data_IF_326771238857
#
_entry.id   IF_326771238857
#
_cell.length_a   1.000
_cell.length_b   1.000
_cell.length_c   1.000
_cell.angle_alpha   90.00
_cell.angle_beta   90.00
_cell.angle_gamma   90.00
#
_symmetry.space_group_name_H-M   'P 1'
#
loop_
_entity.id
_entity.type
_entity.pdbx_description
1 polymer ?
#
# COMPACT_ATOMS: atom_id res chain seq x y z
N UNK A 1 -25.20 -19.55 -59.06
CA UNK A 1 -24.74 -19.69 -60.77
C UNK A 1 -25.45 -18.76 -62.02
N UNK A 2 -25.19 -18.02 -62.70
CA UNK A 2 -24.33 -18.52 -63.85
C UNK A 2 -22.69 -17.31 -63.14
N UNK A 3 -21.79 -18.39 -64.29
CA UNK A 3 -20.57 -18.35 -64.45
C UNK A 3 -19.81 -17.08 -65.64
N UNK A 4 -18.75 -16.80 -65.65
CA UNK A 4 -18.45 -16.49 -67.05
C UNK A 4 -18.53 -14.77 -67.11
N UNK A 5 -17.72 -13.97 -67.21
CA UNK A 5 -16.04 -14.27 -68.30
C UNK A 5 -14.96 -13.26 -67.71
N UNK A 6 -13.75 -13.87 -68.00
CA UNK A 6 -12.05 -13.50 -67.55
C UNK A 6 -12.21 -12.59 -68.79
N UNK A 7 -11.37 -11.47 -69.03
CA UNK A 7 -9.90 -11.55 -69.88
C UNK A 7 -9.35 -9.87 -69.36
N UNK A 8 -7.99 -10.02 -69.41
CA UNK A 8 -6.96 -8.89 -69.16
C UNK A 8 -6.44 -7.90 -70.29
N UNK A 9 -6.50 -7.04 -69.78
CA UNK A 9 -5.57 -5.96 -70.62
C UNK A 9 -4.79 -5.01 -69.53
N UNK A 10 -3.31 -5.42 -69.98
CA UNK A 10 -2.17 -4.63 -69.33
C UNK A 10 -2.17 -3.57 -70.66
N UNK A 11 -1.54 -2.24 -70.01
CA UNK A 11 -1.00 -1.33 -70.71
C UNK A 11 -0.27 -0.57 -69.99
N UNK A 12 1.08 -0.90 -69.43
CA UNK A 12 1.94 0.40 -68.95
C UNK A 12 2.34 1.61 -69.34
N UNK A 13 2.11 2.60 -68.84
CA UNK A 13 3.25 3.89 -68.82
C UNK A 13 3.03 4.80 -67.94
N UNK A 14 3.99 4.79 -66.84
CA UNK A 14 4.95 5.79 -67.08
C UNK A 14 4.57 7.00 -66.26
N UNK A 15 5.69 7.57 -65.56
CA UNK A 15 6.25 8.74 -64.54
C UNK A 15 5.45 9.48 -63.77
N UNK A 16 5.21 9.66 -63.15
CA UNK A 16 6.22 10.81 -62.49
C UNK A 16 6.03 10.88 -60.78
N UNK A 17 7.25 11.13 -60.43
CA UNK A 17 7.73 10.87 -58.85
C UNK A 17 7.36 12.68 -58.25
N UNK A 18 6.58 12.51 -57.54
CA UNK A 18 6.36 13.33 -56.65
C UNK A 18 6.61 12.90 -54.93
N UNK A 19 8.27 12.92 -54.92
CA UNK A 19 8.39 13.36 -53.51
C UNK A 19 8.02 14.20 -52.68
N UNK A 20 7.22 13.76 -52.21
CA UNK A 20 6.33 14.76 -50.78
C UNK A 20 7.25 14.41 -50.15
N UNK A 21 8.34 15.66 -49.98
CA UNK A 21 9.54 15.21 -48.86
C UNK A 21 8.63 15.77 -47.50
N UNK A 22 7.66 15.15 -46.67
CA UNK A 22 6.95 15.32 -45.33
C UNK A 22 8.22 15.65 -44.27
N UNK A 23 8.27 16.86 -44.04
CA UNK A 23 9.09 17.64 -43.31
C UNK A 23 9.10 16.86 -41.90
N UNK A 24 9.54 15.85 -41.13
CA UNK A 24 9.27 15.51 -39.89
C UNK A 24 9.12 16.47 -39.04
N UNK A 25 8.07 16.31 -38.36
CA UNK A 25 7.76 16.95 -37.07
C UNK A 25 8.50 16.00 -35.96
N UNK A 26 9.47 16.11 -36.10
CA UNK A 26 10.38 15.12 -35.00
C UNK A 26 9.54 16.03 -33.60
N UNK A 27 8.34 15.12 -32.91
CA UNK A 27 8.13 15.31 -32.17
C UNK A 27 9.39 15.50 -30.78
N UNK A 28 9.96 16.51 -30.29
CA UNK A 28 10.76 16.61 -29.30
C UNK A 28 9.79 16.32 -28.29
N UNK A 29 10.30 14.91 -28.12
CA UNK A 29 10.08 14.26 -26.49
C UNK A 29 11.54 15.04 -25.71
N UNK A 30 11.08 16.46 -24.75
CA UNK A 30 11.08 16.87 -24.34
C UNK A 30 11.68 16.07 -23.05
N UNK A 31 12.80 15.86 -22.28
CA UNK A 31 12.81 15.01 -21.15
C UNK A 31 12.10 15.21 -20.24
N UNK A 32 10.26 14.65 -20.03
CA UNK A 32 10.18 14.82 -18.77
C UNK A 32 11.20 15.12 -17.49
N UNK A 33 11.17 16.01 -17.01
CA UNK A 33 11.90 16.09 -16.03
C UNK A 33 11.36 15.78 -14.34
N UNK A 34 12.01 14.70 -14.23
CA UNK A 34 11.77 13.97 -13.05
C UNK A 34 12.28 14.46 -11.78
N UNK A 35 11.14 14.86 -10.54
CA UNK A 35 10.93 15.68 -9.79
C UNK A 35 12.19 14.90 -8.59
N UNK A 36 12.56 15.26 -7.64
CA UNK A 36 13.06 14.32 -6.78
C UNK A 36 11.88 13.94 -5.57
N UNK A 37 12.21 12.18 -5.48
CA UNK A 37 11.65 12.05 -4.26
C UNK A 37 10.79 12.94 -2.98
N UNK A 38 11.60 14.01 -2.31
CA UNK A 38 11.38 14.71 -1.53
C UNK A 38 10.32 15.71 -1.74
N UNK A 39 10.21 16.45 -3.32
CA UNK A 39 9.53 16.91 -3.68
C UNK A 39 8.28 16.55 -4.39
N UNK A 40 8.13 15.45 -4.70
CA UNK A 40 6.72 14.60 -4.80
C UNK A 40 6.03 14.25 -3.66
N UNK A 41 6.81 13.97 -2.41
CA UNK A 41 6.04 13.47 -1.63
C UNK A 41 5.25 15.36 -0.72
N UNK A 42 5.70 16.05 -0.92
CA UNK A 42 5.61 17.60 -0.50
C UNK A 42 4.51 18.03 -1.72
N UNK A 43 4.11 17.75 -2.99
CA UNK A 43 3.62 17.86 -3.71
C UNK A 43 2.30 17.19 -3.88
N UNK A 44 2.83 16.04 -3.30
CA UNK A 44 1.01 15.03 -3.27
C UNK A 44 0.88 15.25 -1.60
N UNK A 45 1.41 15.36 -0.96
CA UNK A 45 0.44 16.33 0.26
C UNK A 45 -0.01 17.22 0.48
N UNK A 46 0.27 17.83 -0.87
CA UNK A 46 -0.40 20.04 -0.89
C UNK A 46 -1.55 19.50 -1.72
N UNK A 47 -1.65 17.86 -2.70
CA UNK A 47 -2.44 17.91 -3.38
C UNK A 47 -3.92 17.18 -2.20
N UNK A 48 -3.27 16.72 -1.67
CA UNK A 48 -4.26 15.62 -0.18
C UNK A 48 -5.01 16.46 0.24
N UNK A 49 -4.02 17.32 0.85
CA UNK A 49 -4.69 18.51 1.79
C UNK A 49 -5.85 18.90 1.24
N UNK A 50 -5.24 19.56 -0.33
CA UNK A 50 -6.67 20.28 -1.27
C UNK A 50 -7.59 19.72 -1.08
N UNK A 51 -7.63 18.81 -1.54
CA UNK A 51 -8.88 17.64 -1.86
C UNK A 51 -9.65 17.29 -0.68
N UNK A 52 -8.64 17.00 0.42
CA UNK A 52 -9.30 16.60 2.15
C UNK A 52 -10.12 18.01 1.97
N UNK A 53 -9.93 19.07 1.94
CA UNK A 53 -10.25 20.33 2.45
C UNK A 53 -11.88 20.62 1.59
N UNK A 54 -11.96 20.24 0.28
CA UNK A 54 -12.81 19.96 -0.87
C UNK A 54 -13.71 19.43 -0.41
N UNK A 55 -13.09 17.88 0.12
CA UNK A 55 -14.32 16.89 0.32
C UNK A 55 -14.89 17.58 1.29
N UNK A 56 -14.15 17.88 2.79
CA UNK A 56 -15.00 18.49 4.13
C UNK A 56 -15.91 19.65 3.62
N UNK A 57 -15.54 20.27 2.77
CA UNK A 57 -16.90 21.50 2.45
C UNK A 57 -17.72 21.38 1.72
N UNK A 58 -17.16 20.17 0.85
CA UNK A 58 -18.82 19.52 0.57
C UNK A 58 -19.62 18.59 1.30
N UNK A 59 -19.12 17.92 1.80
CA UNK A 59 -19.82 17.67 3.06
C UNK A 59 -20.28 18.65 4.09
N UNK A 60 -20.09 19.32 4.06
CA UNK A 60 -20.66 20.72 4.95
C UNK A 60 -21.67 21.29 4.08
N UNK A 61 -21.50 21.38 2.83
CA UNK A 61 -23.05 21.94 2.20
C UNK A 61 -24.05 20.76 1.91
N UNK A 62 -23.42 19.76 2.00
CA UNK A 62 -24.78 18.72 1.44
C UNK A 62 -25.85 18.28 3.36
N UNK A 63 -25.00 19.31 4.24
CA UNK A 63 -25.84 18.95 5.62
C UNK A 63 -26.59 19.94 5.61
N UNK A 64 -25.74 21.01 5.10
CA UNK A 64 -26.47 22.47 5.09
C UNK A 64 -28.03 23.04 4.22
N UNK A 65 -27.53 22.42 3.18
CA UNK A 65 -28.78 22.83 1.88
C UNK A 65 -29.62 21.31 1.35
N UNK A 66 -29.01 20.45 1.71
CA UNK A 66 -29.77 19.05 1.34
C UNK A 66 -29.31 18.69 -0.24
N UNK A 67 -28.79 19.78 -0.70
CA UNK A 67 -28.14 19.74 -2.21
C UNK A 67 -27.00 19.02 -1.84
N UNK A 68 -26.83 18.75 -3.67
CA UNK A 68 -25.65 17.80 -3.98
C UNK A 68 -24.55 18.89 -3.88
N UNK A 69 -23.16 18.58 -3.19
CA UNK A 69 -22.18 20.08 -2.91
C UNK A 69 -21.39 20.72 -4.39
N UNK A 70 -20.73 21.50 -3.84
CA UNK A 70 -20.37 22.13 -5.38
C UNK A 70 -19.03 20.58 -5.75
N UNK A 71 -19.66 21.21 -7.26
CA UNK A 71 -18.50 20.08 -7.89
C UNK A 71 -17.13 20.12 -7.70
N UNK A 72 -16.14 19.03 -7.17
CA UNK A 72 -15.32 18.66 -6.98
C UNK A 72 -14.46 18.91 -8.25
N UNK A 73 -13.69 20.25 -8.46
CA UNK A 73 -12.94 19.98 -9.79
C UNK A 73 -12.25 18.74 -10.30
N UNK A 74 -12.90 17.59 -10.30
CA UNK A 74 -12.56 16.55 -10.72
C UNK A 74 -11.35 16.16 -11.75
N UNK A 75 -11.51 16.50 -12.65
CA UNK A 75 -11.17 17.00 -13.83
C UNK A 75 -9.74 17.64 -13.87
N UNK A 76 -9.65 18.79 -13.01
CA UNK A 76 -8.28 19.35 -12.84
C UNK A 76 -7.53 18.40 -12.04
N UNK A 77 -8.15 18.07 -10.63
CA UNK A 77 -7.20 16.89 -9.78
C UNK A 77 -6.99 15.55 -10.10
N UNK A 78 -7.75 15.05 -11.13
CA UNK A 78 -7.09 14.32 -11.52
C UNK A 78 -5.88 14.55 -12.76
N UNK A 79 -6.20 15.23 -13.37
CA UNK A 79 -4.74 15.91 -13.92
C UNK A 79 -3.42 16.29 -13.16
N UNK A 80 -3.57 16.78 -12.14
CA UNK A 80 -2.60 17.20 -11.36
C UNK A 80 -2.43 16.01 -10.80
N UNK A 81 -2.66 14.99 -10.23
CA UNK A 81 -2.23 13.39 -9.71
C UNK A 81 -2.10 12.87 -10.82
N UNK A 82 -2.07 12.96 -12.40
CA UNK A 82 -1.49 12.17 -13.20
C UNK A 82 -0.40 12.84 -13.85
N UNK A 83 0.03 14.30 -13.55
CA UNK A 83 1.17 14.70 -13.93
C UNK A 83 2.14 14.73 -12.96
N UNK A 84 1.96 14.32 -11.77
CA UNK A 84 2.65 13.87 -10.51
C UNK A 84 3.32 12.73 -10.84
N UNK A 85 1.92 11.63 -11.39
CA UNK A 85 2.35 10.34 -11.62
C UNK A 85 3.44 9.73 -12.28
N UNK A 86 3.25 11.01 -13.47
CA UNK A 86 4.27 11.19 -14.54
C UNK A 86 5.92 11.69 -14.25
N UNK A 87 6.10 12.57 -13.26
CA UNK A 87 7.08 13.26 -13.14
C UNK A 87 8.11 12.81 -12.29
N UNK A 88 7.08 11.71 -11.17
CA UNK A 88 7.81 11.36 -9.63
C UNK A 88 8.25 9.92 -9.87
N UNK A 89 9.41 9.73 -9.01
CA UNK A 89 9.31 8.23 -8.91
C UNK A 89 8.18 7.14 -8.31
N UNK A 90 7.82 6.24 -8.28
CA UNK A 90 7.16 5.02 -8.28
C UNK A 90 6.25 5.25 -7.03
N UNK A 91 5.21 5.90 -6.51
CA UNK A 91 4.83 6.08 -5.38
C UNK A 91 2.87 5.67 -5.25
N UNK A 92 2.79 4.45 -4.47
CA UNK A 92 1.60 3.79 -5.00
C UNK A 92 0.36 4.74 -4.39
N UNK A 93 0.40 6.09 -3.37
CA UNK A 93 -0.25 6.93 -3.42
C UNK A 93 -0.85 7.22 -4.72
N UNK A 94 -0.04 7.95 -5.31
CA UNK A 94 -1.00 8.96 -6.58
C UNK A 94 -1.22 8.18 -7.24
N UNK A 95 -1.69 6.90 -7.67
CA UNK A 95 -2.32 5.88 -8.28
C UNK A 95 -3.66 5.64 -7.54
N UNK A 96 -3.39 5.28 -6.29
CA UNK A 96 -4.53 5.52 -5.07
C UNK A 96 -5.60 6.98 -5.12
N UNK A 97 -4.89 7.29 -5.15
CA UNK A 97 -5.77 8.68 -4.83
C UNK A 97 -6.68 8.78 -5.92
N UNK A 98 -6.28 8.18 -7.41
CA UNK A 98 -7.03 8.66 -8.70
C UNK A 98 -7.86 7.46 -9.03
N UNK A 99 -7.86 6.49 -8.26
CA UNK A 99 -8.46 5.75 -7.81
C UNK A 99 -9.52 6.39 -6.82
N UNK A 100 -9.78 6.65 -5.71
CA UNK A 100 -10.66 7.86 -4.76
C UNK A 100 -11.31 8.44 -5.76
N UNK A 101 -10.28 9.16 -6.67
CA UNK A 101 -11.64 10.30 -7.54
C UNK A 101 -12.82 9.49 -8.34
N UNK A 102 -11.69 8.48 -8.84
CA UNK A 102 -12.51 7.55 -10.02
C UNK A 102 -14.13 7.12 -8.49
N UNK A 103 -13.81 6.04 -8.13
CA UNK A 103 -14.63 5.38 -6.85
C UNK A 103 -15.91 6.78 -6.08
N UNK A 104 -15.48 7.92 -6.25
CA UNK A 104 -16.40 8.69 -5.52
C UNK A 104 -17.18 9.30 -6.52
N UNK A 105 -16.86 9.25 -8.30
CA UNK A 105 -18.19 9.56 -8.81
C UNK A 105 -18.71 8.23 -9.46
N UNK A 106 -18.62 7.32 -8.72
CA UNK A 106 -19.36 5.75 -8.95
C UNK A 106 -18.57 5.21 -10.66
N UNK A 107 -17.15 5.59 -10.72
CA UNK A 107 -16.56 5.24 -11.74
C UNK A 107 -15.81 3.74 -11.83
N UNK A 108 -16.61 2.49 -11.01
CA UNK A 108 -16.00 1.89 -10.97
C UNK A 108 -14.90 1.07 -11.54
N UNK A 109 -14.89 0.90 -12.69
CA UNK A 109 -14.05 0.30 -13.53
C UNK A 109 -12.65 1.05 -13.68
N UNK A 110 -12.26 2.27 -13.98
CA UNK A 110 -11.51 3.52 -13.54
C UNK A 110 -11.07 3.27 -11.93
N UNK A 111 -11.77 3.21 -11.29
CA UNK A 111 -11.50 3.08 -9.79
C UNK A 111 -10.46 1.99 -9.53
N UNK A 112 -11.17 1.05 -10.26
CA UNK A 112 -10.55 -0.83 -9.80
C UNK A 112 -8.83 -0.26 -10.72
N UNK A 113 -9.22 -0.25 -11.89
CA UNK A 113 -7.66 0.03 -12.45
C UNK A 113 -6.71 0.79 -12.05
N UNK A 114 -7.27 1.95 -10.93
CA UNK A 114 -6.28 3.03 -10.83
C UNK A 114 -5.80 2.24 -9.42
N UNK A 115 -6.75 1.57 -8.28
CA UNK A 115 -6.00 0.53 -7.43
C UNK A 115 -5.25 -0.83 -7.50
N UNK A 116 -5.75 -1.37 -8.45
CA UNK A 116 -4.76 -2.43 -9.22
C UNK A 116 -3.74 -1.87 -9.53
N UNK A 117 -3.21 -0.92 -10.11
CA UNK A 117 -1.87 -0.16 -10.26
C UNK A 117 -1.16 0.65 -9.42
N UNK A 118 -1.81 1.47 -8.38
CA UNK A 118 -1.42 0.68 -6.69
C UNK A 118 -1.14 0.16 -6.31
N UNK A 119 -1.65 -1.23 -5.75
CA UNK A 119 -0.67 -2.29 -5.48
C UNK A 119 0.08 -3.24 -6.57
N UNK A 120 0.36 -2.97 -7.38
CA UNK A 120 1.22 -3.04 -8.27
C UNK A 120 2.38 -2.81 -8.25
N UNK A 121 1.98 -1.75 -7.61
CA UNK A 121 3.91 -0.77 -6.93
C UNK A 121 3.81 -1.07 -5.28
N UNK A 122 2.84 -1.27 -5.02
CA UNK A 122 2.75 -1.86 -3.11
C UNK A 122 1.79 -2.58 -3.06
N UNK A 123 2.10 -4.10 -2.90
CA UNK A 123 1.49 -5.50 -2.98
C UNK A 123 1.14 -5.52 -1.47
N UNK A 124 1.65 -4.55 -0.33
CA UNK A 124 0.84 -4.50 0.79
C UNK A 124 0.30 -3.17 1.32
N UNK A 125 -0.14 -2.62 0.53
CA UNK A 125 -1.06 -1.47 1.13
C UNK A 125 -2.20 -1.88 1.21
N UNK A 126 -2.27 -2.07 2.58
CA UNK A 126 -3.72 -2.68 3.21
C UNK A 126 -4.98 -1.86 2.83
N UNK A 127 -5.07 -0.47 3.05
CA UNK A 127 -5.80 0.72 2.73
C UNK A 127 -6.59 0.10 1.35
N UNK A 128 -5.86 0.26 0.35
CA UNK A 128 -5.71 0.12 -1.23
C UNK A 128 -6.92 -1.04 -1.14
N UNK A 129 -6.71 -2.47 -0.57
CA UNK A 129 -7.13 -3.48 -0.16
C UNK A 129 -8.19 -3.18 -0.25
N UNK A 130 -8.54 -2.26 1.28
CA UNK A 130 -9.26 -2.28 1.77
C UNK A 130 -10.69 -1.99 1.09
N UNK A 131 -10.27 -0.42 0.01
CA UNK A 131 -11.22 -0.22 -0.40
C UNK A 131 -11.20 -0.81 -1.94
N UNK A 132 -10.37 -1.74 -2.70
CA UNK A 132 -11.10 -2.66 -3.72
C UNK A 132 -12.13 -3.35 -2.96
N UNK A 133 -11.91 -4.42 -2.03
CA UNK A 133 -12.87 -5.13 -1.08
C UNK A 133 -14.19 -4.14 -1.03
N UNK A 134 -14.11 -2.85 -0.32
CA UNK A 134 -15.31 -1.99 -0.23
C UNK A 134 -15.89 -1.13 -1.89
N UNK A 135 -15.49 -1.88 -2.64
CA UNK A 135 -16.23 -1.77 -4.08
C UNK A 135 -16.71 -2.96 -4.22
N UNK A 136 -15.77 -4.09 -4.25
CA UNK A 136 -16.58 -5.29 -4.78
C UNK A 136 -17.91 -5.32 -4.05
N UNK A 137 -17.92 -5.28 -2.64
CA UNK A 137 -19.20 -5.61 -2.03
C UNK A 137 -20.05 -4.99 -2.43
N UNK A 138 -19.73 -3.36 -2.15
CA UNK A 138 -21.43 -2.68 -2.39
C UNK A 138 -21.72 -2.65 -3.82
N UNK A 139 -20.69 -3.29 -5.20
CA UNK A 139 -21.33 -3.88 -6.57
C UNK A 139 -22.07 -5.36 -6.14
N UNK A 140 -21.76 -5.94 -5.48
CA UNK A 140 -22.13 -7.53 -5.15
C UNK A 140 -23.62 -7.04 -4.37
N UNK A 141 -23.79 -6.12 -3.51
CA UNK A 141 -25.03 -6.12 -2.73
C UNK A 141 -25.95 -5.38 -3.79
N UNK A 142 -25.37 -4.75 -4.60
CA UNK A 142 -26.59 -3.75 -5.51
C UNK A 142 -27.44 -4.70 -6.69
N UNK A 143 -25.94 -6.14 -7.43
CA UNK A 143 -26.43 -6.84 -7.98
C UNK A 143 -27.37 -7.86 -7.66
N UNK A 144 -27.09 -8.11 -6.17
CA UNK A 144 -28.17 -8.94 -5.37
C UNK A 144 -29.41 -8.34 -4.94
N UNK A 145 -29.37 -7.36 -4.65
CA UNK A 145 -30.78 -7.01 -4.73
C UNK A 145 -31.47 -6.77 -5.91
N UNK A 146 -31.23 -6.20 -6.99
CA UNK A 146 -31.71 -6.37 -8.60
C UNK A 146 -32.08 -7.63 -8.59
N UNK A 147 -31.60 -8.42 -8.56
CA UNK A 147 -31.81 -9.79 -9.07
C UNK A 147 -32.94 -10.23 -8.08
N UNK A 148 -33.43 -10.33 -6.74
CA UNK A 148 -34.25 -10.18 -5.77
C UNK A 148 -35.31 -9.53 -6.13
N UNK A 149 -35.13 -8.46 -6.75
CA UNK A 149 -36.04 -7.69 -6.84
C UNK A 149 -36.84 -6.60 -5.01
N UNK A 150 -35.32 -6.73 -4.74
CA UNK A 150 -35.53 -6.15 -3.00
C UNK A 150 -34.99 -4.29 -3.27
N UNK A 151 -35.57 -3.45 -2.35
CA UNK A 151 -35.11 -2.33 -2.17
C UNK A 151 -33.76 -2.13 -1.50
N UNK A 152 -33.08 -1.84 -2.02
CA UNK A 152 -31.68 -1.42 -1.14
C UNK A 152 -31.27 0.23 -0.84
N UNK A 153 -31.20 0.20 0.48
CA UNK A 153 -30.39 1.80 0.94
C UNK A 153 -29.61 1.25 1.58
N UNK A 154 -28.31 1.51 0.38
CA UNK A 154 -26.42 0.83 1.06
C UNK A 154 -26.00 2.51 1.00
N UNK A 155 -25.37 2.61 2.14
CA UNK A 155 -24.57 3.78 1.55
C UNK A 155 -23.40 3.57 1.08
N UNK A 156 -23.38 4.52 0.13
CA UNK A 156 -21.71 4.08 -0.47
C UNK A 156 -20.41 4.42 0.12
N UNK A 157 -19.91 3.36 -0.34
CA UNK A 157 -18.30 3.37 0.76
C UNK A 157 -17.83 4.54 0.50
N UNK A 158 -17.25 4.70 1.80
CA UNK A 158 -15.83 5.97 2.64
C UNK A 158 -14.37 5.61 2.09
N UNK A 159 -14.09 6.80 0.94
CA UNK A 159 -12.90 6.11 0.65
C UNK A 159 -11.84 7.37 1.01
N UNK A 160 -11.19 7.07 1.41
CA UNK A 160 -9.86 7.91 2.26
C UNK A 160 -8.58 8.49 1.35
N UNK A 161 -7.85 9.54 1.41
CA UNK A 161 -6.87 10.01 0.39
C UNK A 161 -5.95 9.50 0.97
N UNK A 162 -5.02 8.77 0.06
CA UNK A 162 -3.05 8.84 0.87
C UNK A 162 -2.27 9.80 0.79
N UNK A 163 -2.00 10.43 2.08
CA UNK A 163 -0.57 11.72 2.28
C UNK A 163 0.72 10.60 1.73
N UNK A 164 1.54 11.28 1.86
CA UNK A 164 3.11 10.76 1.59
C UNK A 164 3.71 9.50 2.66
N UNK A 165 3.13 9.83 3.94
CA UNK A 165 3.41 9.47 5.05
C UNK A 165 2.83 8.00 5.14
N UNK A 166 1.74 7.52 4.49
CA UNK A 166 0.75 6.40 4.53
C UNK A 166 2.04 5.37 3.54
N UNK A 167 2.74 4.56 4.33
CA UNK A 167 3.64 3.79 3.32
C UNK A 167 3.36 1.83 4.41
N UNK A 168 3.75 1.14 3.51
CA UNK A 168 3.47 -0.31 4.20
C UNK A 168 4.75 -0.06 4.79
N UNK A 169 4.38 -1.26 6.23
CA UNK A 169 5.40 -1.27 7.17
C UNK A 169 7.00 -1.54 6.33
N UNK A 170 7.18 -2.07 5.58
CA UNK A 170 8.24 -2.52 4.76
C UNK A 170 9.07 -1.27 4.32
N UNK A 171 8.46 -0.42 3.71
CA UNK A 171 9.15 0.79 3.27
C UNK A 171 9.42 1.63 4.15
N UNK A 172 8.76 1.43 5.17
CA UNK A 172 9.05 2.43 6.51
C UNK A 172 10.09 1.98 7.07
N UNK A 173 10.30 0.58 7.30
CA UNK A 173 11.34 -0.28 7.85
C UNK A 173 12.94 -0.23 7.16
N UNK A 174 12.50 0.04 5.67
CA UNK A 174 13.87 0.39 5.07
C UNK A 174 14.47 1.95 5.33
N UNK A 175 12.84 2.28 5.43
CA UNK A 175 13.75 4.18 5.10
C UNK A 175 14.59 4.41 7.45
N UNK A 176 13.87 3.64 7.89
CA UNK A 176 14.33 2.99 9.43
C UNK A 176 15.41 2.59 9.07
N UNK A 177 15.70 1.51 8.15
CA UNK A 177 17.27 0.60 8.49
C UNK A 177 18.40 1.63 9.04
N UNK A 178 18.62 2.82 8.67
CA UNK A 178 19.59 3.64 9.00
C UNK A 178 20.13 3.61 10.57
N UNK A 179 18.76 3.31 11.36
CA UNK A 179 18.87 3.29 12.61
C UNK A 179 19.22 2.07 12.99
N UNK A 180 20.48 2.31 13.31
CA UNK A 180 21.26 1.44 14.50
C UNK A 180 20.83 0.08 15.40
N UNK A 181 19.48 0.82 16.10
CA UNK A 181 18.88 0.17 16.78
C UNK A 181 17.88 -1.14 16.40
N UNK A 182 17.35 -0.60 14.83
CA UNK A 182 16.77 -1.31 14.60
C UNK A 182 17.40 -2.37 13.30
N UNK A 183 17.66 -3.10 13.38
CA UNK A 183 18.95 -3.63 12.69
C UNK A 183 18.18 -5.74 13.17
N UNK A 184 18.42 -6.28 12.46
CA UNK A 184 18.31 -8.13 12.43
C UNK A 184 19.34 -8.17 13.50
N UNK A 185 20.42 -7.78 13.58
CA UNK A 185 22.03 -8.11 14.32
C UNK A 185 21.92 -7.57 16.18
N UNK A 186 20.73 -6.61 15.85
CA UNK A 186 20.39 -5.70 17.48
C UNK A 186 19.32 -6.29 17.78
N UNK A 187 18.40 -7.48 17.23
CA UNK A 187 17.00 -7.85 17.88
C UNK A 187 17.64 -9.45 18.17
N UNK A 188 18.71 -9.89 17.35
CA UNK A 188 19.16 -11.67 17.66
C UNK A 188 20.15 -11.15 19.03
N UNK A 189 20.94 -10.47 18.91
CA UNK A 189 21.34 -9.95 20.61
C UNK A 189 20.80 -9.41 21.79
N UNK A 190 19.86 -8.87 21.51
CA UNK A 190 18.29 -8.51 22.55
C UNK A 190 18.22 -10.14 23.33
N UNK A 191 17.54 -10.66 21.70
CA UNK A 191 16.67 -12.47 21.81
C UNK A 191 17.92 -13.39 22.48
N UNK A 192 19.10 -13.16 22.20
CA UNK A 192 20.27 -13.95 22.68
C UNK A 192 19.89 -13.85 24.61
N UNK A 193 20.13 -12.01 24.66
CA UNK A 193 20.43 -12.23 26.12
C UNK A 193 19.52 -12.53 26.69
N UNK A 194 18.28 -11.89 26.34
CA UNK A 194 16.98 -13.05 27.02
C UNK A 194 16.93 -14.27 27.02
N UNK A 195 17.47 -15.01 25.99
CA UNK A 195 17.45 -16.39 26.22
C UNK A 195 18.50 -16.73 27.31
N UNK A 196 19.70 -16.06 27.38
CA UNK A 196 20.41 -16.36 28.85
C UNK A 196 19.65 -15.92 29.41
N UNK A 197 19.26 -15.06 30.39
CA UNK A 197 18.11 -14.20 30.93
C UNK A 197 17.37 -15.47 31.39
N UNK A 198 16.58 -16.56 30.87
CA UNK A 198 16.03 -17.21 30.88
C UNK A 198 16.16 -18.65 31.60
N UNK A 199 17.66 -18.74 31.58
CA UNK A 199 18.62 -19.70 31.80
C UNK A 199 19.17 -19.48 33.58
N UNK A 200 19.70 -18.24 33.25
CA UNK A 200 20.38 -18.16 34.90
C UNK A 200 19.63 -17.01 35.44
N UNK A 201 18.60 -16.74 35.50
CA UNK A 201 18.12 -15.82 36.16
C UNK A 201 18.03 -13.87 36.16
N UNK A 202 19.25 -13.49 35.74
CA UNK A 202 19.79 -12.64 36.86
C UNK A 202 19.45 -11.36 35.36
N UNK A 203 18.51 -10.63 35.46
CA UNK A 203 18.02 -9.34 34.74
C UNK A 203 16.80 -9.67 33.78
N UNK A 204 16.01 -10.91 34.14
CA UNK A 204 14.97 -11.59 32.93
C UNK A 204 14.01 -10.32 32.85
N UNK A 205 13.36 -9.48 34.04
CA UNK A 205 12.37 -8.56 34.19
C UNK A 205 12.68 -7.80 33.20
N UNK A 206 14.21 -7.06 32.99
CA UNK A 206 14.56 -6.18 31.87
C UNK A 206 14.45 -6.12 30.65
N UNK A 207 14.38 -7.17 30.15
CA UNK A 207 13.70 -7.79 28.99
C UNK A 207 12.16 -7.64 28.55
N UNK A 208 11.59 -7.71 29.46
CA UNK A 208 9.85 -7.03 29.11
C UNK A 208 9.61 -5.73 30.06
N UNK A 209 8.37 -5.33 29.10
CA UNK A 209 7.73 -4.31 29.69
C UNK A 209 7.52 -4.11 30.78
N UNK A 210 7.64 -3.06 31.61
CA UNK A 210 7.57 -2.67 33.25
C UNK A 210 6.15 -3.32 34.04
N UNK A 211 5.49 -3.68 33.02
CA UNK A 211 3.88 -3.76 33.39
C UNK A 211 3.80 -5.53 32.58
N UNK A 212 4.76 -6.33 32.18
CA UNK A 212 4.69 -7.34 31.64
C UNK A 212 4.65 -8.52 33.06
N UNK A 213 3.31 -9.40 33.09
CA UNK A 213 3.01 -10.18 33.72
C UNK A 213 3.74 -11.15 34.38
N UNK A 214 4.91 -11.34 35.75
CA UNK A 214 5.20 -11.81 36.35
C UNK A 214 4.99 -13.58 36.63
N UNK A 215 3.78 -13.97 36.19
CA UNK A 215 3.39 -15.40 35.59
C UNK A 215 4.14 -15.93 34.34
N UNK A 216 3.77 -15.18 33.32
CA UNK A 216 3.83 -15.11 31.79
C UNK A 216 5.53 -15.53 31.97
N UNK A 217 6.39 -14.67 32.73
CA UNK A 217 8.19 -14.69 32.49
C UNK A 217 8.08 -15.98 33.30
N UNK A 218 7.79 -17.05 34.41
CA UNK A 218 8.05 -17.87 34.55
C UNK A 218 8.05 -19.08 33.82
N UNK A 219 5.99 -18.79 32.77
CA UNK A 219 5.90 -19.62 32.52
C UNK A 219 6.94 -20.07 30.97
N UNK A 220 7.41 -18.62 30.59
CA UNK A 220 8.10 -18.38 29.46
C UNK A 220 9.51 -19.34 29.56
N UNK A 221 10.24 -19.25 31.14
CA UNK A 221 11.37 -19.77 31.80
C UNK A 221 11.46 -20.97 31.50
N UNK A 222 10.05 -21.81 32.19
CA UNK A 222 10.04 -23.14 32.18
C UNK A 222 10.04 -23.98 31.06
N UNK A 223 9.58 -22.77 30.09
CA UNK A 223 9.24 -23.36 28.66
C UNK A 223 10.72 -23.50 27.72
N UNK A 224 11.62 -22.69 28.11
CA UNK A 224 13.06 -22.60 27.36
C UNK A 224 13.86 -23.26 28.19
N UNK A 225 13.76 -23.37 29.42
CA UNK A 225 14.90 -24.42 30.15
C UNK A 225 15.68 -25.33 29.91
N UNK A 226 15.02 -25.90 28.94
CA UNK A 226 15.85 -27.12 28.08
C UNK A 226 16.50 -27.14 26.74
N UNK A 227 16.06 -25.59 26.12
CA UNK A 227 16.70 -25.22 25.07
C UNK A 227 17.95 -25.30 24.84
N UNK A 228 18.81 -25.31 23.57
CA UNK A 228 19.77 -24.48 22.97
C UNK A 228 19.92 -23.72 22.07
N UNK A 229 19.84 -22.91 22.45
CA UNK A 229 20.25 -21.26 21.25
C UNK A 229 20.87 -21.98 20.25
N UNK A 230 21.47 -22.66 20.20
CA UNK A 230 21.48 -22.99 18.55
C UNK A 230 20.84 -23.89 17.86
N UNK A 231 19.99 -24.59 18.31
CA UNK A 231 18.66 -25.07 17.80
C UNK A 231 17.71 -24.14 17.47
N UNK A 232 17.74 -23.48 17.92
CA UNK A 232 16.49 -22.90 18.04
C UNK A 232 16.35 -21.43 16.45
N UNK A 233 15.13 -21.93 15.87
CA UNK A 233 15.14 -21.15 14.18
C UNK A 233 14.75 -19.68 14.81
N UNK A 234 15.36 -18.35 14.43
CA UNK A 234 14.50 -17.16 14.78
C UNK A 234 14.16 -16.35 12.79
N UNK A 235 12.59 -16.18 13.27
CA UNK A 235 12.62 -15.71 11.99
C UNK A 235 12.24 -14.16 12.32
N UNK A 236 12.88 -13.43 11.87
CA UNK A 236 12.63 -11.70 12.60
C UNK A 236 12.06 -10.73 11.28
N UNK A 237 11.02 -9.99 12.17
CA UNK A 237 10.43 -9.19 11.12
C UNK A 237 10.21 -7.52 11.61
N UNK A 238 10.25 -6.77 10.81
CA UNK A 238 10.09 -5.32 11.73
C UNK A 238 8.83 -4.81 10.99
N UNK A 239 8.08 -4.25 12.12
CA UNK A 239 6.89 -3.34 11.78
C UNK A 239 7.65 -1.78 12.25
N UNK A 240 6.64 -0.74 11.65
CA UNK A 240 6.91 0.93 12.15
C UNK A 240 7.14 1.25 13.36
N UNK A 241 6.98 0.39 14.31
CA UNK A 241 7.66 0.78 15.55
C UNK A 241 7.65 -0.62 16.76
N UNK A 242 7.67 -1.73 16.37
CA UNK A 242 7.62 -3.06 17.32
C UNK A 242 8.88 -4.22 16.24
N UNK A 243 9.19 -4.45 16.29
CA UNK A 243 9.54 -5.82 15.83
C UNK A 243 8.68 -7.18 16.55
N UNK A 244 8.59 -8.02 15.72
CA UNK A 244 8.12 -9.68 15.54
C UNK A 244 9.14 -10.40 15.41
N UNK A 245 9.47 -11.51 16.12
CA UNK A 245 10.16 -12.60 16.73
C UNK A 245 9.60 -14.03 16.04
N UNK A 246 9.39 -14.97 15.48
CA UNK A 246 8.88 -15.82 15.84
C UNK A 246 10.41 -17.01 15.67
N UNK A 247 10.00 -17.73 17.44
CA UNK A 247 10.96 -18.28 17.85
C UNK A 247 10.61 -19.89 17.41
N UNK A 248 11.28 -20.97 16.88
CA UNK A 248 10.95 -21.90 16.70
C UNK A 248 11.90 -23.27 17.38
N UNK A 249 11.73 -24.69 17.71
CA UNK A 249 13.03 -25.56 18.11
C UNK A 249 12.97 -26.30 16.38
N UNK A 250 13.01 -27.44 16.25
CA UNK A 250 13.45 -28.41 15.41
C UNK A 250 12.18 -29.19 15.28
N UNK A 251 11.47 -29.24 16.20
CA UNK A 251 9.91 -29.74 15.86
C UNK A 251 8.82 -29.11 15.47
N UNK A 252 9.39 -27.56 15.35
CA UNK A 252 8.19 -26.39 14.69
C UNK A 252 6.93 -25.97 15.98
N UNK A 253 7.70 -26.36 17.45
CA UNK A 253 6.84 -25.75 18.47
C UNK A 253 7.47 -24.25 18.56
N UNK A 254 6.05 -23.10 18.13
CA UNK A 254 6.82 -21.63 17.84
C UNK A 254 5.95 -21.16 18.91
N UNK A 255 7.12 -20.23 19.09
CA UNK A 255 6.74 -18.46 20.09
C UNK A 255 6.68 -17.48 19.39
N UNK A 256 5.79 -16.97 18.98
CA UNK A 256 6.06 -15.35 18.66
C UNK A 256 6.32 -14.40 19.55
N UNK A 257 6.83 -13.37 19.44
CA UNK A 257 7.38 -12.44 20.72
C UNK A 257 7.11 -11.37 19.78
N UNK A 258 6.52 -10.27 20.19
CA UNK A 258 6.05 -8.83 20.03
C UNK A 258 6.96 -7.87 20.74
N UNK A 259 7.91 -7.58 20.56
CA UNK A 259 9.06 -6.53 20.79
C UNK A 259 9.00 -4.94 20.13
N UNK A 260 9.12 -3.47 21.39
CA UNK A 260 8.96 -2.56 21.28
C UNK A 260 10.08 -1.58 21.75
N UNK A 261 10.56 -1.08 21.20
CA UNK A 261 11.79 0.20 21.28
C UNK A 261 11.60 1.10 22.50
N UNK A 262 11.91 0.61 23.85
CA UNK A 262 11.94 1.38 24.84
C UNK A 262 13.36 1.79 25.44
N UNK A 263 13.30 3.49 25.30
CA UNK A 263 14.57 3.77 25.66
C UNK A 263 15.15 3.29 24.25
N UNK A 264 16.56 2.86 24.99
CA UNK A 264 17.24 2.14 23.99
C UNK A 264 17.14 0.44 23.96
N UNK A 265 16.68 0.17 23.96
CA UNK A 265 16.37 -1.41 24.32
C UNK A 265 15.22 -2.04 23.50
N UNK A 266 15.60 -3.07 22.98
CA UNK A 266 14.09 -3.89 22.49
C UNK A 266 13.82 -4.26 23.42
N UNK A 267 12.28 -4.09 24.66
CA UNK A 267 11.54 -5.35 25.29
C UNK A 267 10.26 -6.16 24.77
N UNK A 268 10.05 -7.04 25.62
CA UNK A 268 9.17 -7.99 25.05
C UNK A 268 7.77 -7.19 25.49
N UNK A 269 6.51 -7.12 24.72
CA UNK A 269 5.78 -6.83 25.40
C UNK A 269 4.43 -7.84 25.24
N UNK A 270 4.67 -8.51 24.22
CA UNK A 270 3.49 -9.75 24.12
C UNK A 270 4.54 -11.30 23.92
N UNK A 271 4.10 -12.09 24.67
CA UNK A 271 4.53 -13.79 24.18
C UNK A 271 3.26 -14.73 23.84
N UNK A 272 3.34 -15.51 22.69
CA UNK A 272 2.09 -16.55 22.40
C UNK A 272 2.98 -17.37 21.69
N UNK A 273 2.25 -18.67 22.45
CA UNK A 273 2.35 -20.00 21.64
C UNK A 273 1.51 -20.07 20.90
N UNK A 274 2.23 -20.48 19.47
CA UNK A 274 1.43 -20.96 17.89
C UNK A 274 1.14 -22.04 17.98
#
# INVERSE_FOLDING_TARGET
MPLFRTKPLTLTLALLATFHYQPGIAETHLPIERLSLQRCQVELDAAVALLSNETARNIAVERATGAGSAELNRAAMDSRLAELESRCPPMPQLAHNRGVLAARASDWPDAIDHFERSLQQDRRAAQTFGHLRQIFEHRAAKAYASALGTPIDLPPPLFEWQSSSIENAERRAAAQADNPLQSISTLEYELFAWWQALQNSIGLAEHYVDDFSPVAIQLSREYFANRQWADMHREIAFTANDAVAVISDAFHNRTLLLLRLVGHRWKIYQETRL
#
